data_IF_999825454778
#
_entry.id   IF_999825454778
#
_cell.length_a   1.000
_cell.length_b   1.000
_cell.length_c   1.000
_cell.angle_alpha   90.00
_cell.angle_beta   90.00
_cell.angle_gamma   90.00
#
_symmetry.space_group_name_H-M   'P 1'
#
loop_
_entity.id
_entity.type
_entity.pdbx_description
1 polymer ?
#
# COMPACT_ATOMS: atom_id res chain seq x y z
N UNK A 1 9.88 -4.06 -5.17
CA UNK A 1 11.40 -4.03 -5.25
C UNK A 1 11.61 -2.13 -5.22
N UNK A 2 11.02 -1.97 -6.33
CA UNK A 2 11.01 -0.32 -6.14
C UNK A 2 11.14 0.32 -4.88
N UNK A 3 10.55 0.15 -3.57
CA UNK A 3 10.42 0.87 -2.04
C UNK A 3 11.25 0.40 -1.81
N UNK A 4 12.62 -0.79 -1.74
CA UNK A 4 12.81 -1.10 -1.09
C UNK A 4 14.55 -0.73 -2.16
N UNK A 5 14.57 -0.23 -3.00
CA UNK A 5 15.73 0.54 -3.93
C UNK A 5 16.00 2.24 -3.05
N UNK A 6 14.20 1.95 -3.17
CA UNK A 6 14.06 3.89 -2.67
C UNK A 6 14.66 4.10 -1.23
N UNK A 7 14.20 3.04 -0.31
CA UNK A 7 14.70 3.02 0.98
C UNK A 7 16.19 2.86 1.21
N UNK A 8 16.51 3.02 0.20
CA UNK A 8 18.45 3.06 0.66
C UNK A 8 19.30 4.69 0.44
N UNK A 9 18.21 5.48 0.56
CA UNK A 9 18.33 6.99 0.41
C UNK A 9 16.99 7.98 1.01
N UNK A 10 15.86 7.89 0.49
CA UNK A 10 14.55 8.43 1.70
C UNK A 10 14.18 7.15 2.39
N UNK A 11 13.37 8.21 3.74
CA UNK A 11 12.22 7.39 4.06
C UNK A 11 11.13 6.59 3.45
N UNK A 12 11.14 4.89 3.17
CA UNK A 12 9.79 4.77 2.73
C UNK A 12 9.53 3.63 3.68
N UNK A 13 8.19 3.42 2.85
CA UNK A 13 7.22 2.84 3.64
C UNK A 13 6.30 2.11 2.60
N UNK A 14 5.60 0.81 2.85
CA UNK A 14 4.66 0.00 1.87
C UNK A 14 3.70 -0.16 2.81
N UNK A 15 1.96 0.17 1.84
CA UNK A 15 0.91 -0.68 2.23
C UNK A 15 0.68 -1.57 1.68
N UNK A 16 0.26 -2.40 2.44
CA UNK A 16 -0.35 -3.71 1.76
C UNK A 16 -1.96 -3.87 1.95
N UNK A 17 -2.49 -4.32 1.12
CA UNK A 17 -4.11 -4.45 1.20
C UNK A 17 -4.29 -6.43 0.88
N UNK A 18 -5.64 -7.01 1.34
CA UNK A 18 -5.62 -8.47 1.33
C UNK A 18 -5.69 -8.83 0.17
N UNK A 19 -5.17 -9.84 -0.17
CA UNK A 19 -5.91 -10.53 -1.51
C UNK A 19 -6.37 -12.06 -0.96
N UNK A 20 -7.38 -12.37 -1.84
CA UNK A 20 -7.92 -13.74 -1.90
C UNK A 20 -6.82 -14.41 -1.62
N UNK A 21 -6.88 -15.32 -0.76
CA UNK A 21 -6.25 -16.50 -0.78
C UNK A 21 -4.00 -16.29 -0.85
N UNK A 22 -3.71 -15.00 -1.00
CA UNK A 22 -2.58 -14.20 -0.92
C UNK A 22 -1.97 -14.82 -2.81
N UNK A 23 -2.93 -15.24 -3.31
CA UNK A 23 -2.69 -15.31 -4.80
C UNK A 23 -2.45 -14.35 -5.89
N UNK A 24 -1.16 -14.32 -6.49
CA UNK A 24 -0.89 -13.67 -6.85
C UNK A 24 -0.04 -14.13 -8.59
N UNK A 25 0.08 -12.60 -9.43
CA UNK A 25 0.73 -13.42 -11.23
C UNK A 25 0.10 -14.28 -11.42
N UNK A 26 -1.43 -14.58 -10.86
CA UNK A 26 -1.73 -15.74 -11.46
C UNK A 26 -3.50 -14.74 -12.25
N UNK A 27 -4.11 -15.46 -12.73
CA UNK A 27 -5.62 -14.59 -13.52
C UNK A 27 -6.81 -14.73 -12.21
N UNK A 28 -6.45 -15.90 -11.27
CA UNK A 28 -7.44 -15.63 -10.05
C UNK A 28 -7.04 -14.82 -8.96
N UNK A 29 -5.70 -13.71 -9.23
CA UNK A 29 -5.41 -12.57 -8.31
C UNK A 29 -6.57 -11.22 -8.31
N UNK A 30 -7.43 -11.41 -6.95
CA UNK A 30 -8.23 -10.28 -6.72
C UNK A 30 -8.40 -10.43 -5.39
N UNK A 31 -8.91 -8.95 -5.09
CA UNK A 31 -9.19 -8.16 -3.75
C UNK A 31 -10.52 -7.71 -3.81
N UNK A 32 -11.24 -7.23 -2.93
CA UNK A 32 -12.29 -6.67 -2.37
C UNK A 32 -12.47 -5.53 -2.57
N UNK A 33 -13.42 -4.73 -2.70
CA UNK A 33 -13.80 -3.40 -2.88
C UNK A 33 -13.90 -2.61 -1.40
N UNK A 34 -13.43 -3.28 -0.64
CA UNK A 34 -14.24 -2.74 0.72
C UNK A 34 -12.77 -2.56 1.14
N UNK A 35 -11.82 -3.79 1.33
CA UNK A 35 -10.36 -3.71 1.52
C UNK A 35 -9.58 -2.66 0.52
N UNK A 36 -10.17 -2.28 -0.36
CA UNK A 36 -9.50 -1.16 -1.46
C UNK A 36 -9.94 -0.37 -0.87
N UNK A 37 -11.23 0.46 -0.38
CA UNK A 37 -11.65 1.33 0.07
C UNK A 37 -10.86 1.82 1.58
N UNK A 38 -10.84 1.07 2.29
CA UNK A 38 -10.01 1.03 3.75
C UNK A 38 -8.48 1.08 3.38
N UNK A 39 -7.56 0.32 2.30
CA UNK A 39 -6.23 0.96 2.12
C UNK A 39 -6.04 2.36 1.44
N UNK A 40 -7.14 2.43 0.58
CA UNK A 40 -7.12 4.30 0.17
C UNK A 40 -7.20 5.44 0.99
N UNK A 41 -7.81 5.13 2.11
CA UNK A 41 -8.24 5.94 3.32
C UNK A 41 -6.79 5.55 4.29
N UNK A 42 -6.55 5.37 4.67
CA UNK A 42 -4.91 4.57 5.75
C UNK A 42 -4.18 5.17 4.75
N UNK A 43 -4.33 5.05 3.14
CA UNK A 43 -2.72 5.48 2.56
C UNK A 43 -3.46 7.20 2.93
N UNK A 44 -4.41 7.77 2.11
CA UNK A 44 -4.36 9.48 2.05
C UNK A 44 -4.50 10.28 3.50
N UNK A 45 -4.55 9.02 4.91
CA UNK A 45 -4.54 9.54 5.98
C UNK A 45 -2.96 9.77 6.51
N UNK A 46 -1.95 8.77 5.83
CA UNK A 46 -0.85 8.48 6.24
C UNK A 46 -0.17 9.91 5.07
N UNK A 47 -0.35 9.86 4.36
CA UNK A 47 0.14 10.82 3.08
C UNK A 47 -0.07 12.37 3.64
N UNK A 48 -1.10 12.69 4.12
CA UNK A 48 -1.91 13.81 4.99
C UNK A 48 -0.79 14.48 6.61
N UNK A 49 -0.84 13.14 7.00
CA UNK A 49 0.11 13.15 8.30
C UNK A 49 2.00 13.86 8.06
N UNK A 50 1.79 13.03 7.01
CA UNK A 50 3.31 13.11 6.35
C UNK A 50 3.71 14.88 5.91
N UNK A 51 2.72 15.32 5.79
CA UNK A 51 2.56 16.91 4.74
C UNK A 51 2.60 17.46 6.34
N UNK A 52 1.46 17.57 7.20
CA UNK A 52 1.19 18.25 7.92
C UNK A 52 2.50 17.81 9.41
N UNK A 53 3.54 17.25 9.23
CA UNK A 53 4.78 17.15 10.03
C UNK A 53 5.79 17.86 9.66
N UNK A 54 5.85 18.68 8.82
CA UNK A 54 6.29 19.60 7.98
C UNK A 54 6.56 20.86 8.57
#
# INVERSE_FOLDING_TARGET
>A
HDAIAMAERWPSAMLFVRCKGGISHHPAESVTADDVALAIAAYSRAVSALDAGK
#
